data_IF_054266830305
#
_entry.id   IF_054266830305
#
_cell.length_a   1.000
_cell.length_b   1.000
_cell.length_c   1.000
_cell.angle_alpha   90.00
_cell.angle_beta   90.00
_cell.angle_gamma   90.00
#
_symmetry.space_group_name_H-M   'P 1'
#
loop_
_entity.id
_entity.type
_entity.pdbx_description
1 polymer ?
#
# COMPACT_ATOMS: atom_id res chain seq x y z
N UNK A 1 -0.08 -68.78 -9.88
CA UNK A 1 -0.61 -68.63 -11.53
C UNK A 1 -1.68 -67.28 -11.22
N UNK A 2 -1.05 -66.08 -11.65
CA UNK A 2 -1.32 -64.69 -12.12
C UNK A 2 -2.03 -64.15 -10.99
N UNK A 3 -1.48 -63.00 -10.28
CA UNK A 3 -1.39 -61.50 -10.11
C UNK A 3 -2.53 -61.10 -10.83
N UNK A 4 -2.87 -59.58 -10.91
CA UNK A 4 -3.09 -58.79 -9.81
C UNK A 4 -4.03 -57.65 -9.69
N UNK A 5 -5.01 -57.53 -8.59
CA UNK A 5 -6.06 -56.03 -8.39
C UNK A 5 -5.21 -55.00 -8.22
N UNK A 6 -4.37 -54.44 -8.81
CA UNK A 6 -3.53 -53.25 -8.86
C UNK A 6 -4.83 -51.96 -8.75
N UNK A 7 -4.92 -51.89 -7.81
CA UNK A 7 -6.35 -50.73 -7.78
C UNK A 7 -5.59 -49.65 -9.06
N UNK A 8 -5.98 -49.51 -10.18
CA UNK A 8 -6.22 -48.80 -10.99
C UNK A 8 -6.64 -47.48 -10.80
N UNK A 9 -6.80 -47.07 -9.89
CA UNK A 9 -7.27 -45.34 -9.63
C UNK A 9 -6.72 -44.33 -10.53
N UNK A 10 -6.43 -44.48 -11.53
CA UNK A 10 -5.51 -44.05 -12.42
C UNK A 10 -6.30 -43.52 -13.74
N UNK A 11 -7.99 -43.81 -13.97
CA UNK A 11 -8.65 -43.69 -14.91
C UNK A 11 -9.45 -41.95 -14.32
N UNK A 12 -8.80 -41.11 -15.50
CA UNK A 12 -9.31 -40.54 -16.00
C UNK A 12 -10.21 -39.17 -14.45
N UNK A 13 -9.29 -38.30 -14.10
CA UNK A 13 -9.76 -37.11 -13.43
C UNK A 13 -10.68 -35.99 -14.30
N UNK A 14 -11.92 -36.43 -14.30
CA UNK A 14 -12.79 -35.60 -14.72
C UNK A 14 -12.19 -34.13 -15.52
N UNK A 15 -12.87 -33.45 -16.68
CA UNK A 15 -12.05 -32.09 -16.82
C UNK A 15 -12.90 -30.99 -15.79
N UNK A 16 -14.11 -31.02 -15.14
CA UNK A 16 -13.76 -30.28 -14.35
C UNK A 16 -13.43 -30.70 -12.94
N UNK A 17 -12.68 -31.59 -12.53
CA UNK A 17 -11.53 -31.83 -11.54
C UNK A 17 -10.49 -31.34 -11.53
N UNK A 18 -9.64 -31.11 -12.95
CA UNK A 18 -8.97 -30.57 -13.39
C UNK A 18 -9.19 -29.17 -13.25
N UNK A 19 -10.04 -28.15 -13.59
CA UNK A 19 -10.11 -26.93 -14.20
C UNK A 19 -10.47 -26.99 -12.44
N UNK A 20 -11.69 -27.46 -11.74
CA UNK A 20 -11.58 -26.87 -10.24
C UNK A 20 -9.83 -27.20 -9.51
N UNK A 21 -9.40 -27.91 -9.55
CA UNK A 21 -8.11 -27.81 -8.79
C UNK A 21 -6.96 -26.91 -9.63
N UNK A 22 -7.26 -26.47 -10.76
CA UNK A 22 -6.22 -25.50 -11.37
C UNK A 22 -6.71 -24.35 -10.90
N UNK A 23 -7.78 -24.05 -10.45
CA UNK A 23 -8.97 -22.63 -10.17
C UNK A 23 -8.37 -22.86 -8.67
N UNK A 24 -8.15 -23.96 -8.37
CA UNK A 24 -7.95 -23.78 -6.44
C UNK A 24 -6.71 -23.22 -6.35
N UNK A 25 -5.48 -23.69 -6.84
CA UNK A 25 -4.41 -23.58 -6.91
C UNK A 25 -3.93 -22.40 -7.40
N UNK A 26 -4.65 -21.33 -8.54
CA UNK A 26 -4.75 -20.20 -8.81
C UNK A 26 -5.18 -19.23 -7.87
N UNK A 27 -6.01 -19.56 -6.96
CA UNK A 27 -6.74 -19.17 -5.91
C UNK A 27 -5.59 -18.67 -4.45
N UNK A 28 -4.89 -20.05 -4.45
CA UNK A 28 -3.90 -20.21 -3.32
C UNK A 28 -2.47 -19.43 -3.65
N UNK A 29 -2.28 -19.09 -4.76
CA UNK A 29 -1.11 -18.54 -5.60
C UNK A 29 -1.52 -16.56 -4.84
N UNK A 30 -2.78 -16.32 -5.13
CA UNK A 30 -2.81 -14.88 -5.11
C UNK A 30 -3.11 -14.49 -3.75
N UNK A 31 -3.89 -15.28 -2.95
CA UNK A 31 -3.95 -15.35 -1.60
C UNK A 31 -2.29 -15.16 -0.77
N UNK A 32 -1.47 -16.38 -1.27
CA UNK A 32 -0.07 -16.07 -0.63
C UNK A 32 0.57 -14.84 -1.38
N UNK A 33 0.30 -14.49 -2.41
CA UNK A 33 0.88 -12.79 -3.06
C UNK A 33 0.28 -12.21 -2.17
N UNK A 34 -0.80 -12.11 -1.99
CA UNK A 34 -1.41 -11.02 -0.72
C UNK A 34 -1.00 -10.94 0.49
N UNK A 35 -0.66 -12.57 1.32
CA UNK A 35 -0.23 -12.63 2.75
C UNK A 35 0.98 -11.86 2.56
N UNK A 36 2.19 -12.15 1.56
CA UNK A 36 3.15 -11.80 1.51
C UNK A 36 3.54 -9.69 1.33
N UNK A 37 2.26 -9.53 0.31
CA UNK A 37 2.16 -7.88 0.17
C UNK A 37 2.17 -7.61 1.46
N UNK A 38 1.23 -8.46 2.44
CA UNK A 38 0.38 -7.48 3.29
C UNK A 38 1.98 -7.93 4.46
N UNK A 39 2.61 -8.85 5.01
CA UNK A 39 3.78 -9.05 5.61
C UNK A 39 4.86 -8.32 5.37
N UNK A 40 4.59 -7.35 3.88
CA UNK A 40 5.73 -6.26 3.41
C UNK A 40 5.00 -5.55 3.66
N UNK A 41 4.45 -5.05 3.62
CA UNK A 41 3.59 -3.54 4.17
C UNK A 41 3.57 -3.25 5.39
N UNK A 42 3.43 -4.72 6.42
CA UNK A 42 3.39 -4.54 8.06
C UNK A 42 4.84 -4.43 8.34
N UNK A 43 5.95 -4.49 7.27
CA UNK A 43 7.29 -4.52 8.31
C UNK A 43 7.14 -2.72 7.66
N UNK A 44 6.87 -2.35 6.33
CA UNK A 44 7.35 -0.98 6.42
C UNK A 44 6.34 0.13 7.36
N UNK A 45 5.78 -0.51 7.59
CA UNK A 45 4.19 0.25 8.22
C UNK A 45 5.08 0.43 9.92
N UNK A 46 5.91 -0.81 10.52
CA UNK A 46 6.35 -0.74 11.42
C UNK A 46 7.72 0.11 11.75
N UNK A 47 8.67 0.05 10.46
CA UNK A 47 9.63 0.63 10.17
C UNK A 47 9.40 2.26 10.34
N UNK A 48 8.02 2.47 9.16
CA UNK A 48 8.07 3.88 9.44
C UNK A 48 7.76 4.39 10.59
N UNK A 49 6.88 3.45 11.23
CA UNK A 49 6.70 3.85 12.28
C UNK A 49 7.40 4.13 13.77
N UNK A 50 8.33 3.03 13.93
CA UNK A 50 9.67 3.27 14.76
C UNK A 50 10.28 4.21 14.12
N UNK A 51 10.86 5.12 13.17
CA UNK A 51 11.59 5.70 12.46
C UNK A 51 10.96 7.62 12.51
N UNK A 52 9.31 7.48 12.57
CA UNK A 52 8.32 8.45 12.54
C UNK A 52 8.40 8.69 13.96
N UNK A 53 8.39 8.06 14.94
CA UNK A 53 8.73 8.10 16.43
C UNK A 53 9.86 8.98 16.77
N UNK A 54 10.86 8.17 16.76
CA UNK A 54 11.96 8.72 16.64
C UNK A 54 12.39 10.04 16.06
N UNK A 55 12.37 10.08 14.69
CA UNK A 55 12.20 11.62 14.64
C UNK A 55 11.52 12.63 15.32
N UNK A 56 9.95 12.43 15.69
CA UNK A 56 9.66 13.31 16.48
C UNK A 56 10.15 13.24 17.40
N UNK A 57 10.14 12.09 18.41
CA UNK A 57 10.50 12.37 19.64
C UNK A 57 11.95 13.72 19.47
N UNK A 58 12.91 13.24 18.44
CA UNK A 58 13.86 13.96 18.10
C UNK A 58 13.84 15.18 18.23
N UNK A 59 12.83 15.72 17.31
CA UNK A 59 12.26 17.06 17.20
C UNK A 59 12.24 17.72 18.05
N UNK A 60 10.99 17.00 19.16
CA UNK A 60 10.56 17.57 20.23
C UNK A 60 11.89 17.61 21.57
N UNK A 61 12.57 17.06 21.63
CA UNK A 61 13.91 17.23 22.09
C UNK A 61 15.01 18.66 21.95
N UNK A 62 14.93 18.48 20.59
CA UNK A 62 15.38 19.66 19.85
C UNK A 62 14.23 21.16 20.05
N UNK A 63 13.20 21.20 19.88
CA UNK A 63 12.70 22.16 20.53
C UNK A 63 12.82 22.69 22.23
N UNK A 64 12.93 21.60 23.13
CA UNK A 64 12.87 22.41 24.35
C UNK A 64 14.45 22.24 24.38
N UNK A 65 15.36 21.76 24.23
CA UNK A 65 16.78 22.48 24.21
C UNK A 65 16.80 24.15 23.30
N UNK A 66 16.24 24.15 22.31
CA UNK A 66 16.42 25.87 22.04
C UNK A 66 16.33 26.61 22.53
N UNK A 67 15.80 26.86 23.84
CA UNK A 67 15.72 27.86 24.80
C UNK A 67 16.65 27.86 26.05
N UNK A 68 17.16 26.66 26.12
CA UNK A 68 18.25 26.23 26.84
C UNK A 68 19.87 27.18 25.99
N UNK A 69 19.99 26.54 25.24
CA UNK A 69 21.08 27.31 23.58
C UNK A 69 20.82 28.60 23.96
N UNK A 70 19.84 28.82 23.11
CA UNK A 70 19.18 30.40 23.91
C UNK A 70 20.31 31.46 24.83
N UNK A 71 19.54 30.92 26.33
CA UNK A 71 20.18 31.41 27.18
C UNK A 71 21.73 30.93 27.03
N UNK A 72 22.45 30.58 27.03
CA UNK A 72 23.32 29.83 27.02
C UNK A 72 24.38 30.76 25.84
N UNK A 73 23.47 31.13 24.80
CA UNK A 73 24.79 31.54 23.82
C UNK A 73 24.51 33.44 24.13
N UNK A 74 23.03 33.78 24.65
CA UNK A 74 22.88 35.29 24.82
C UNK A 74 24.27 35.43 25.89
N UNK A 75 24.02 34.75 27.22
CA UNK A 75 25.07 34.45 28.46
C UNK A 75 26.50 34.75 27.46
N UNK A 76 26.79 33.75 27.06
CA UNK A 76 27.83 33.95 26.25
C UNK A 76 28.63 35.15 25.34
N UNK A 77 27.56 35.81 24.52
CA UNK A 77 27.88 36.89 24.43
C UNK A 77 27.84 38.05 25.30
N UNK A 78 27.08 38.20 26.29
CA UNK A 78 27.01 39.14 27.29
C UNK A 78 28.56 38.95 27.93
N UNK A 79 29.15 38.30 27.78
CA UNK A 79 30.47 37.84 28.91
C UNK A 79 31.21 38.32 27.84
N UNK A 80 31.41 38.66 26.74
CA UNK A 80 32.08 39.73 26.25
C UNK A 80 31.93 41.30 25.98
N UNK A 81 31.04 41.35 26.90
CA UNK A 81 31.21 43.21 27.56
C UNK A 81 29.67 43.65 26.84
N UNK A 82 28.82 42.83 26.46
CA UNK A 82 27.80 43.48 25.38
C UNK A 82 26.69 43.03 26.46
N UNK A 83 26.07 44.10 26.37
CA UNK A 83 24.58 44.30 27.49
C UNK A 83 23.57 43.35 27.28
N UNK A 84 22.72 42.95 28.31
CA UNK A 84 22.11 41.18 28.45
C UNK A 84 21.15 41.65 26.92
N UNK A 85 20.68 43.04 26.76
CA UNK A 85 19.22 43.09 25.99
C UNK A 85 19.97 42.76 24.57
N UNK A 86 21.18 43.73 24.32
CA UNK A 86 21.62 43.53 22.92
C UNK A 86 22.21 41.77 22.81
N UNK A 87 22.42 41.24 23.77
CA UNK A 87 22.80 39.68 23.54
C UNK A 87 21.79 38.68 23.32
N UNK A 88 20.23 39.25 23.72
CA UNK A 88 19.40 38.19 23.34
C UNK A 88 19.11 38.76 22.17
N UNK A 89 18.60 40.31 21.65
CA UNK A 89 18.53 40.47 20.54
C UNK A 89 19.19 39.88 19.36
N UNK A 90 20.21 39.79 19.57
CA UNK A 90 21.85 39.52 18.83
C UNK A 90 21.32 37.32 18.62
N UNK A 91 20.96 37.18 19.41
CA UNK A 91 20.81 35.69 19.33
C UNK A 91 19.40 35.17 18.50
N UNK A 92 18.32 36.01 18.92
CA UNK A 92 16.78 36.12 18.86
C UNK A 92 16.74 36.50 17.07
N UNK A 93 17.66 37.74 16.65
CA UNK A 93 17.94 38.19 15.44
C UNK A 93 18.21 36.96 14.68
N UNK A 94 19.53 36.42 14.50
CA UNK A 94 20.13 35.00 14.13
C UNK A 94 19.00 34.10 13.94
N UNK A 95 18.46 33.79 14.98
CA UNK A 95 17.14 32.87 14.93
C UNK A 95 16.39 33.10 13.82
N UNK A 96 15.93 34.26 13.84
CA UNK A 96 14.43 35.16 13.23
C UNK A 96 15.33 34.68 11.32
N UNK A 97 16.41 34.83 11.67
CA UNK A 97 17.39 35.07 9.96
C UNK A 97 17.62 33.08 9.41
N UNK A 98 17.64 32.66 10.63
CA UNK A 98 17.40 31.41 10.10
C UNK A 98 16.05 30.79 10.03
N UNK A 99 15.13 30.73 10.44
CA UNK A 99 13.80 30.42 10.59
C UNK A 99 13.51 31.11 8.63
N UNK A 100 14.08 32.18 8.18
CA UNK A 100 13.49 32.81 7.19
C UNK A 100 13.99 32.39 5.67
N UNK A 101 15.60 31.36 6.38
CA UNK A 101 16.13 30.67 5.35
C UNK A 101 15.83 29.32 5.38
N UNK A 102 15.44 28.82 6.40
CA UNK A 102 14.83 27.15 6.32
C UNK A 102 13.02 27.52 5.78
N UNK A 103 12.55 28.22 5.57
CA UNK A 103 11.03 28.83 5.07
C UNK A 103 11.21 28.82 3.50
N UNK A 104 12.45 29.94 3.18
CA UNK A 104 12.41 29.66 1.71
C UNK A 104 13.06 28.55 1.10
N UNK A 105 13.77 27.84 1.95
CA UNK A 105 14.27 26.56 1.58
C UNK A 105 13.02 25.56 1.03
N UNK A 106 12.37 25.66 2.37
CA UNK A 106 11.13 24.63 2.24
C UNK A 106 10.32 24.74 0.90
N UNK A 107 9.85 26.38 1.47
CA UNK A 107 8.73 26.96 0.28
C UNK A 107 9.43 26.13 -1.40
N UNK A 108 11.19 26.58 -1.48
CA UNK A 108 11.48 26.17 -2.85
C UNK A 108 11.52 24.88 -3.04
N UNK A 109 11.30 24.05 -2.38
CA UNK A 109 11.19 22.65 -2.36
C UNK A 109 9.69 22.08 -2.38
N UNK A 110 8.68 22.70 -1.64
CA UNK A 110 6.96 22.43 -1.53
C UNK A 110 6.91 22.65 -3.02
N UNK A 111 7.26 23.68 -3.93
CA UNK A 111 6.57 24.41 -5.16
C UNK A 111 7.13 23.12 -6.59
N UNK A 112 8.57 22.60 -6.47
CA UNK A 112 9.20 21.42 -6.91
C UNK A 112 8.13 20.27 -6.94
N UNK A 113 7.51 19.97 -6.07
CA UNK A 113 6.49 18.87 -6.22
C UNK A 113 5.45 18.86 -6.61
N UNK A 114 5.18 18.31 -7.73
CA UNK A 114 4.24 17.86 -8.30
C UNK A 114 3.54 16.96 -8.58
N UNK A 115 2.21 17.00 -7.71
CA UNK A 115 1.16 15.96 -8.00
C UNK A 115 1.24 14.45 -8.70
N UNK A 116 1.15 13.38 -8.08
CA UNK A 116 2.03 11.94 -9.04
C UNK A 116 0.68 11.49 -10.36
N UNK A 117 0.82 13.10 -11.47
CA UNK A 117 -0.44 12.65 -12.32
C UNK A 117 -0.79 11.22 -12.74
N UNK A 118 0.54 10.74 -13.80
CA UNK A 118 0.20 9.28 -13.80
C UNK A 118 -0.32 8.30 -12.85
N UNK A 119 0.64 7.88 -11.98
CA UNK A 119 -0.74 7.67 -10.98
C UNK A 119 -1.39 7.26 -11.08
N UNK A 120 -2.11 9.01 -10.83
CA UNK A 120 -3.56 8.62 -10.66
C UNK A 120 -4.47 8.70 -11.76
N UNK A 121 -3.77 9.10 -12.77
CA UNK A 121 -4.15 8.86 -14.05
C UNK A 121 -4.30 7.00 -14.51
N UNK A 122 -3.49 6.48 -14.21
CA UNK A 122 -3.56 5.15 -14.39
C UNK A 122 -4.58 4.12 -13.26
N UNK A 123 -4.35 4.85 -11.86
CA UNK A 123 -5.61 4.06 -11.01
C UNK A 123 -6.89 4.76 -11.70
N UNK A 124 -7.25 5.88 -12.22
CA UNK A 124 -8.52 6.25 -12.96
C UNK A 124 -8.85 5.05 -13.91
N UNK A 125 -7.67 4.93 -15.02
CA UNK A 125 -8.34 4.17 -16.08
C UNK A 125 -8.29 2.70 -15.53
N UNK A 126 -8.02 1.84 -14.39
CA UNK A 126 -8.10 0.73 -13.88
C UNK A 126 -9.31 0.83 -12.88
N UNK A 127 -9.68 1.60 -12.67
CA UNK A 127 -10.93 1.64 -12.05
C UNK A 127 -12.57 1.92 -12.89
N UNK A 128 -12.07 2.61 -14.21
CA UNK A 128 -12.87 2.73 -15.03
C UNK A 128 -13.23 1.29 -16.02
N UNK A 129 -11.70 0.54 -16.10
CA UNK A 129 -11.74 -0.49 -16.65
C UNK A 129 -13.17 -1.86 -15.93
N UNK A 130 -12.79 -1.59 -14.72
CA UNK A 130 -13.40 -2.65 -14.23
C UNK A 130 -14.73 -2.35 -13.64
N UNK A 131 -15.35 -0.86 -14.04
CA UNK A 131 -16.81 -0.81 -13.83
C UNK A 131 -17.58 -0.85 -15.35
N UNK A 132 -16.95 -1.22 -16.22
CA UNK A 132 -17.20 -0.87 -17.71
C UNK A 132 -17.46 -2.83 -17.86
N UNK A 133 -17.04 -3.65 -16.59
CA UNK A 133 -17.19 -5.50 -17.22
C UNK A 133 -18.76 -5.33 -15.98
N UNK A 134 -19.90 -5.42 -17.25
CA UNK A 134 -20.96 -5.68 -16.65
C UNK A 134 -20.91 -7.42 -16.60
N UNK A 135 -20.90 -8.12 -15.30
CA UNK A 135 -21.39 -9.84 -15.26
C UNK A 135 -22.13 -10.28 -16.87
N UNK A 136 -21.67 -10.55 -17.62
CA UNK A 136 -21.57 -11.59 -18.26
C UNK A 136 -22.47 -12.81 -18.28
N UNK A 137 -24.76 -12.57 -18.46
CA UNK A 137 -24.79 -13.82 -17.86
C UNK A 137 -24.16 -14.97 -19.05
N UNK A 138 -23.81 -15.99 -18.52
CA UNK A 138 -23.60 -17.39 -19.15
C UNK A 138 -24.56 -17.43 -20.60
N UNK A 139 -24.34 -17.26 -21.49
CA UNK A 139 -24.94 -18.29 -22.60
C UNK A 139 -25.50 -19.23 -22.06
N UNK A 140 -26.78 -19.66 -22.01
CA UNK A 140 -26.94 -21.21 -21.56
C UNK A 140 -25.99 -22.06 -22.76
N UNK A 141 -25.04 -22.86 -22.31
CA UNK A 141 -24.20 -23.58 -22.79
C UNK A 141 -25.33 -24.27 -23.80
N UNK A 142 -25.07 -25.33 -24.60
CA UNK A 142 -25.29 -26.37 -25.49
C UNK A 142 -26.51 -27.65 -24.52
N UNK A 143 -25.71 -28.16 -23.07
CA UNK A 143 -26.50 -28.39 -21.89
C UNK A 143 -27.56 -28.09 -21.93
N UNK A 144 -27.77 -26.85 -21.50
CA UNK A 144 -29.40 -26.25 -21.61
C UNK A 144 -30.53 -26.92 -22.57
N UNK A 145 -30.16 -26.87 -23.72
CA UNK A 145 -30.99 -26.98 -24.81
C UNK A 145 -31.15 -28.61 -25.48
N UNK A 146 -29.81 -29.53 -24.41
CA UNK A 146 -29.68 -31.03 -24.35
C UNK A 146 -31.00 -31.38 -23.69
N UNK A 147 -31.20 -30.81 -22.39
CA UNK A 147 -32.00 -31.38 -21.47
C UNK A 147 -33.67 -30.96 -21.54
N UNK A 148 -33.69 -29.78 -22.47
CA UNK A 148 -34.95 -29.38 -22.68
C UNK A 148 -35.59 -30.86 -23.89
N UNK A 149 -34.88 -30.89 -25.02
CA UNK A 149 -35.20 -31.72 -25.92
C UNK A 149 -35.23 -33.11 -25.62
N UNK A 150 -34.49 -33.70 -24.83
CA UNK A 150 -34.76 -35.17 -24.12
C UNK A 150 -36.07 -35.05 -23.24
N UNK A 151 -36.45 -34.09 -22.41
CA UNK A 151 -37.97 -34.22 -21.51
C UNK A 151 -39.38 -33.86 -22.50
N UNK A 152 -39.29 -33.32 -23.57
CA UNK A 152 -40.16 -33.37 -24.55
C UNK A 152 -40.25 -34.88 -25.29
N UNK A 153 -39.18 -35.09 -25.44
CA UNK A 153 -39.50 -36.74 -26.71
C UNK A 153 -40.24 -37.73 -25.42
N UNK A 154 -40.17 -37.93 -23.88
CA UNK A 154 -40.61 -38.39 -23.01
C UNK A 154 -41.82 -38.55 -22.96
N UNK A 155 -42.91 -37.35 -23.27
CA UNK A 155 -44.48 -36.82 -22.48
C UNK A 155 -45.03 -36.94 -23.80
N UNK A 156 -44.78 -37.37 -25.09
CA UNK A 156 -45.96 -37.61 -26.23
C UNK A 156 -45.93 -39.31 -26.51
N UNK A 157 -45.71 -40.02 -25.88
CA UNK A 157 -45.91 -41.40 -25.87
C UNK A 157 -47.04 -42.16 -24.49
N UNK A 158 -47.49 -41.52 -24.05
CA UNK A 158 -48.25 -41.59 -22.86
C UNK A 158 -50.16 -41.47 -23.70
#
# INVERSE_FOLDING_TARGET
>A
MSDPSHNAGSAERSLGQLVASATAEMSALVHDEIALAKAELRQDVKRGAIGGIAITAAGVLVLFALPVFSFAAAYGIHNLGLGLAWSFLIVGGAFVVLAALLALIAVAKFKKVKPPEKSIASAKQTAAALQGVKPHPRPATVQDAVTETSASVARSSA
#
